data_IF_764706211855
#
_entry.id   IF_764706211855
#
_cell.length_a   1.000
_cell.length_b   1.000
_cell.length_c   1.000
_cell.angle_alpha   90.00
_cell.angle_beta   90.00
_cell.angle_gamma   90.00
#
_symmetry.space_group_name_H-M   'P 1'
#
loop_
_entity.id
_entity.type
_entity.pdbx_description
1 polymer ?
#
# COMPACT_ATOMS: atom_id res chain seq x y z
N UNK A 1 -25.28 -18.00 8.93
CA UNK A 1 -25.06 -16.89 9.13
C UNK A 1 -23.79 -16.64 7.96
N UNK A 2 -24.09 -15.44 6.96
CA UNK A 2 -22.60 -15.38 6.13
C UNK A 2 -21.61 -15.24 7.07
N UNK A 3 -20.06 -15.85 6.72
CA UNK A 3 -18.95 -15.36 7.56
C UNK A 3 -18.98 -14.25 6.62
N UNK A 4 -18.42 -13.26 7.89
CA UNK A 4 -17.49 -11.98 7.50
C UNK A 4 -16.26 -12.17 6.60
N UNK A 5 -15.93 -11.98 5.44
CA UNK A 5 -14.79 -11.97 4.40
C UNK A 5 -13.59 -10.95 5.36
N UNK A 6 -12.60 -12.09 5.09
CA UNK A 6 -11.51 -11.80 6.02
C UNK A 6 -10.53 -10.48 5.17
N UNK A 7 -10.86 -10.52 3.73
CA UNK A 7 -10.21 -9.12 3.03
C UNK A 7 -11.59 -8.77 2.46
N UNK A 8 -11.59 -7.64 1.75
CA UNK A 8 -12.56 -6.89 0.53
C UNK A 8 -11.35 -6.14 -0.43
N UNK A 9 -11.20 -6.68 -1.15
CA UNK A 9 -10.49 -5.80 -2.45
C UNK A 9 -11.57 -5.24 -3.51
N UNK A 10 -11.07 -3.50 -3.56
CA UNK A 10 -11.95 -3.03 -4.27
C UNK A 10 -11.20 -2.19 -5.55
N UNK A 11 -11.41 -2.15 -6.78
CA UNK A 11 -10.50 -1.76 -7.77
C UNK A 11 -11.08 -0.70 -8.19
N UNK A 12 -11.12 0.57 -8.69
CA UNK A 12 -10.87 1.81 -9.43
C UNK A 12 -10.37 2.20 -10.75
N UNK A 13 -10.64 2.51 -11.65
CA UNK A 13 -10.05 2.64 -12.90
C UNK A 13 -10.23 4.56 -12.94
N UNK A 14 -8.75 4.74 -13.30
CA UNK A 14 -8.68 6.38 -13.40
C UNK A 14 -8.43 6.71 -14.94
N UNK A 15 -8.59 7.63 -15.51
CA UNK A 15 -8.49 7.95 -16.92
C UNK A 15 -7.69 8.69 -17.04
N UNK A 16 -6.38 8.65 -18.19
CA UNK A 16 -5.53 10.26 -18.34
C UNK A 16 -6.50 11.10 -18.34
N UNK A 17 -5.48 13.03 -18.03
CA UNK A 17 -6.35 13.66 -17.85
C UNK A 17 -6.87 13.77 -16.73
N UNK A 18 -7.68 13.10 -15.52
CA UNK A 18 -7.88 13.44 -15.38
C UNK A 18 -6.95 13.62 -13.77
N UNK A 19 -7.02 14.50 -12.85
CA UNK A 19 -6.18 15.10 -12.01
C UNK A 19 -5.61 14.32 -11.46
N UNK A 20 -4.08 13.33 -11.57
CA UNK A 20 -2.88 13.05 -10.44
C UNK A 20 -3.02 11.75 -10.25
N UNK A 21 -2.11 10.94 -10.95
CA UNK A 21 -1.75 9.85 -10.62
C UNK A 21 -0.40 10.07 -9.57
N UNK A 22 0.28 11.04 -9.83
CA UNK A 22 1.25 11.46 -8.73
C UNK A 22 0.05 11.35 -7.49
N UNK A 23 -0.44 13.01 -7.28
CA UNK A 23 -1.31 13.26 -6.57
C UNK A 23 -1.81 11.94 -5.67
N UNK A 24 -2.27 10.83 -6.23
CA UNK A 24 -2.70 9.71 -5.71
C UNK A 24 -1.41 9.43 -4.81
N UNK A 25 -0.58 8.90 -5.09
CA UNK A 25 0.73 8.46 -4.32
C UNK A 25 1.04 9.60 -3.44
N UNK A 26 0.74 10.82 -3.22
CA UNK A 26 0.85 11.13 -2.38
C UNK A 26 -0.64 11.33 -1.11
N UNK A 27 -1.37 11.02 -1.62
CA UNK A 27 -2.37 10.51 -0.89
C UNK A 27 -2.40 9.40 -0.10
N UNK A 28 -1.89 8.21 -0.88
CA UNK A 28 -1.68 6.84 -0.03
C UNK A 28 -0.14 7.68 1.10
N UNK A 29 1.16 8.47 0.63
CA UNK A 29 2.03 8.46 1.40
C UNK A 29 1.67 9.80 2.64
N UNK A 30 0.46 9.74 3.26
CA UNK A 30 0.29 10.79 3.88
C UNK A 30 0.46 10.71 5.45
N UNK A 31 0.65 11.41 6.02
CA UNK A 31 1.13 10.87 7.31
C UNK A 31 0.17 10.47 8.20
N UNK A 32 -0.93 10.69 8.37
CA UNK A 32 -2.08 10.39 8.81
C UNK A 32 -2.54 8.79 8.74
N UNK A 33 -2.52 8.73 7.52
CA UNK A 33 -3.00 7.35 7.23
C UNK A 33 -1.84 6.36 7.69
N UNK A 34 -0.58 6.60 7.34
CA UNK A 34 0.60 6.14 7.22
C UNK A 34 1.15 5.60 8.57
N UNK A 35 0.96 6.47 9.77
CA UNK A 35 1.42 6.76 10.84
C UNK A 35 0.15 7.15 11.99
N UNK A 36 -0.79 7.28 11.66
CA UNK A 36 -2.30 7.30 12.35
C UNK A 36 -3.07 6.37 12.70
N UNK A 37 -4.06 6.61 13.95
CA UNK A 37 -4.57 5.48 14.71
C UNK A 37 -3.38 4.98 16.05
N UNK A 38 -3.91 3.74 16.66
CA UNK A 38 -2.98 3.37 17.67
C UNK A 38 -2.22 1.93 17.20
N UNK A 39 -2.35 2.05 15.86
CA UNK A 39 -1.63 0.73 15.11
C UNK A 39 0.04 0.89 15.47
N UNK A 40 0.74 0.49 15.46
CA UNK A 40 2.14 0.41 15.41
C UNK A 40 2.50 -0.82 14.83
N UNK A 41 3.22 -0.11 13.53
CA UNK A 41 4.25 -1.10 12.83
C UNK A 41 4.67 -2.31 13.80
N UNK A 42 5.12 -3.39 13.33
CA UNK A 42 5.87 -4.57 14.11
C UNK A 42 7.38 -3.90 13.35
N UNK A 43 8.12 -4.30 14.27
CA UNK A 43 9.28 -3.53 14.30
C UNK A 43 10.36 -3.81 13.20
N UNK A 44 10.95 -3.56 12.51
CA UNK A 44 11.47 -3.73 11.20
C UNK A 44 12.50 -2.95 10.93
N UNK A 45 13.86 -3.25 10.19
CA UNK A 45 15.00 -2.22 10.87
C UNK A 45 14.42 -1.04 9.12
N UNK A 46 14.02 -1.15 8.42
CA UNK A 46 13.34 0.00 7.64
C UNK A 46 12.65 0.99 8.57
N UNK A 47 11.53 0.15 9.82
CA UNK A 47 10.51 1.18 10.27
C UNK A 47 11.51 2.11 10.99
N UNK A 48 12.80 1.63 11.68
CA UNK A 48 13.38 2.64 12.22
C UNK A 48 13.90 3.76 11.22
N UNK A 49 14.52 3.14 10.41
CA UNK A 49 14.59 4.24 9.36
C UNK A 49 13.77 5.52 8.54
N UNK A 50 12.49 5.26 8.48
CA UNK A 50 11.90 6.12 8.71
C UNK A 50 11.70 7.14 10.01
N UNK A 51 11.25 6.58 11.08
CA UNK A 51 10.99 6.90 12.01
C UNK A 51 12.38 8.39 12.44
N UNK A 52 13.66 7.67 11.82
CA UNK A 52 14.68 8.22 12.35
C UNK A 52 14.81 9.84 10.87
N UNK A 53 14.69 9.39 9.81
CA UNK A 53 14.76 10.23 8.88
C UNK A 53 13.35 10.01 7.87
N UNK A 54 12.23 10.91 8.27
CA UNK A 54 10.86 11.07 7.64
C UNK A 54 11.24 11.99 6.70
N UNK A 55 11.83 12.64 6.15
CA UNK A 55 12.04 13.85 4.92
C UNK A 55 12.83 12.86 3.90
N UNK A 56 13.36 11.52 4.09
CA UNK A 56 13.82 10.80 3.21
C UNK A 56 13.74 9.45 2.93
N UNK A 57 12.65 9.08 3.54
CA UNK A 57 12.09 8.23 3.48
C UNK A 57 10.19 7.84 3.20
N UNK A 58 9.74 6.90 2.96
CA UNK A 58 8.26 7.24 2.65
C UNK A 58 7.48 5.87 2.88
N UNK A 59 6.00 5.81 3.36
CA UNK A 59 5.43 4.80 3.91
C UNK A 59 5.36 4.03 2.57
N UNK A 60 5.61 3.87 1.22
CA UNK A 60 4.93 3.12 0.59
C UNK A 60 6.37 2.22 0.73
N UNK A 61 5.64 0.96 -0.18
CA UNK A 61 6.71 -0.03 -0.95
C UNK A 61 6.24 -0.28 -2.47
N UNK A 62 7.19 -1.56 -2.34
CA UNK A 62 6.54 -1.90 -4.31
C UNK A 62 6.89 -3.56 -4.18
N UNK A 63 6.83 -4.12 -5.60
CA UNK A 63 7.31 -5.22 -5.69
C UNK A 63 8.48 -5.64 -5.18
N UNK A 64 9.91 -4.67 -5.90
CA UNK A 64 11.13 -4.82 -4.92
C UNK A 64 11.44 -4.10 -3.74
N UNK A 65 10.80 -3.59 -2.94
CA UNK A 65 11.08 -2.18 -1.88
C UNK A 65 10.13 -2.45 -0.96
N UNK A 66 10.82 -2.39 0.18
CA UNK A 66 10.28 -2.87 1.25
C UNK A 66 9.32 -1.29 2.11
N UNK A 67 10.38 -0.55 2.03
CA UNK A 67 10.33 0.90 2.00
C UNK A 67 10.63 1.63 0.89
N UNK A 68 10.10 2.63 0.19
CA UNK A 68 10.75 3.93 -0.76
C UNK A 68 11.47 4.48 -0.26
N UNK A 69 12.65 4.92 -0.81
CA UNK A 69 12.97 6.38 -0.24
C UNK A 69 12.15 7.49 -0.99
N UNK A 70 12.26 8.80 -0.41
CA UNK A 70 11.68 10.00 -1.21
C UNK A 70 12.18 9.70 -2.58
N UNK A 71 13.43 9.61 -2.91
CA UNK A 71 13.94 9.76 -4.08
C UNK A 71 13.41 8.54 -5.45
N UNK A 72 13.90 7.25 -4.57
CA UNK A 72 12.73 6.41 -5.41
C UNK A 72 11.29 6.75 -5.95
N UNK A 73 10.72 6.63 -4.47
CA UNK A 73 9.11 7.38 -4.62
C UNK A 73 8.92 8.30 -6.08
N UNK A 74 10.18 9.34 -5.91
CA UNK A 74 9.77 10.37 -7.40
C UNK A 74 10.00 9.75 -8.34
N UNK A 75 10.65 8.92 -8.46
CA UNK A 75 10.93 7.93 -9.73
C UNK A 75 9.92 6.97 -10.19
N UNK A 76 8.96 7.10 -9.21
CA UNK A 76 7.82 6.16 -9.92
C UNK A 76 6.50 7.18 -9.85
N UNK A 77 6.59 8.02 -9.28
CA UNK A 77 6.31 9.29 -9.80
C UNK A 77 6.31 10.05 -11.21
N UNK A 78 7.51 10.03 -11.76
CA UNK A 78 7.58 10.29 -12.96
C UNK A 78 7.26 9.68 -14.16
N UNK A 79 7.27 7.97 -13.61
CA UNK A 79 6.79 6.77 -13.94
C UNK A 79 5.59 6.94 -14.32
N UNK A 80 4.71 6.73 -13.38
CA UNK A 80 2.89 7.37 -13.37
C UNK A 80 2.72 8.55 -14.04
N UNK A 81 3.73 9.80 -14.15
CA UNK A 81 3.37 10.51 -15.10
C UNK A 81 3.14 10.24 -16.57
N UNK A 82 4.36 9.84 -16.70
CA UNK A 82 4.60 8.94 -18.30
C UNK A 82 3.54 8.21 -18.79
N UNK A 83 3.47 7.50 -17.87
CA UNK A 83 2.26 6.43 -18.03
C UNK A 83 0.80 7.21 -18.62
N UNK A 84 0.29 8.40 -17.37
CA UNK A 84 -0.46 9.00 -17.88
C UNK A 84 -0.74 9.45 -19.19
N UNK A 85 0.50 10.91 -19.67
CA UNK A 85 0.90 11.08 -20.79
C UNK A 85 0.71 10.12 -22.28
N UNK A 86 1.50 9.28 -21.73
CA UNK A 86 1.00 8.24 -22.85
C UNK A 86 -0.75 7.12 -23.41
N UNK A 87 -1.52 7.84 -22.65
CA UNK A 87 -2.63 7.52 -21.92
C UNK A 87 -3.17 6.23 -21.68
N UNK A 88 -2.29 5.71 -20.26
CA UNK A 88 -2.53 4.77 -19.89
C UNK A 88 -3.63 4.89 -18.75
N UNK A 89 -4.23 4.14 -17.88
CA UNK A 89 -5.30 3.79 -16.96
C UNK A 89 -4.55 3.67 -15.79
N UNK A 90 -4.92 4.81 -14.61
CA UNK A 90 -4.58 4.18 -13.18
C UNK A 90 -5.25 3.31 -12.57
N UNK A 91 -4.76 2.14 -12.10
CA UNK A 91 -5.63 1.12 -11.37
C UNK A 91 -5.49 1.78 -10.21
N UNK A 92 -6.47 2.22 -9.25
CA UNK A 92 -6.09 2.29 -7.47
C UNK A 92 -7.16 1.06 -7.03
N UNK A 93 -6.59 0.52 -6.49
CA UNK A 93 -6.84 -0.84 -5.82
C UNK A 93 -6.57 -0.81 -4.06
N UNK A 94 -7.92 -1.03 -3.22
CA UNK A 94 -8.13 -1.01 -2.05
C UNK A 94 -8.37 -2.35 -1.47
N UNK A 95 -7.54 -2.78 -0.65
CA UNK A 95 -7.64 -3.91 -0.21
C UNK A 95 -7.98 -3.80 1.37
N UNK A 96 -8.94 -4.12 2.52
CA UNK A 96 -9.39 -3.92 3.38
C UNK A 96 -9.07 -5.06 3.91
N UNK A 97 -8.89 -5.29 5.30
CA UNK A 97 -8.51 -6.18 6.41
C UNK A 97 -9.77 -6.49 7.36
N UNK A 98 -10.72 -7.50 7.37
CA UNK A 98 -11.09 -7.99 8.51
C UNK A 98 -9.55 -7.81 9.73
N UNK A 99 -9.59 -6.87 10.97
CA UNK A 99 -8.75 -7.17 12.20
C UNK A 99 -8.34 -8.67 12.93
N UNK A 100 -9.63 -8.72 13.34
CA UNK A 100 -10.02 -10.05 14.20
C UNK A 100 -9.48 -11.11 13.30
N UNK A 101 -9.80 -11.48 11.75
CA UNK A 101 -9.37 -12.24 11.05
C UNK A 101 -7.21 -12.63 11.10
N UNK A 102 -7.09 -11.22 11.16
CA UNK A 102 -5.45 -10.48 11.30
C UNK A 102 -5.07 -11.28 12.22
N UNK A 103 -6.11 -11.00 13.56
CA UNK A 103 -5.34 -11.76 14.57
C UNK A 103 -5.59 -12.94 14.90
N UNK A 104 -6.04 -13.53 14.30
CA UNK A 104 -6.45 -15.15 14.34
C UNK A 104 -5.47 -15.84 13.36
N UNK A 105 -4.66 -14.98 12.65
CA UNK A 105 -3.51 -15.39 11.57
C UNK A 105 -2.41 -15.22 12.43
N UNK A 106 -2.25 -14.51 13.50
CA UNK A 106 -1.36 -13.97 14.13
C UNK A 106 -0.62 -12.83 13.35
N UNK A 107 -0.94 -12.00 12.43
CA UNK A 107 -0.59 -11.10 12.05
C UNK A 107 -0.40 -9.47 12.87
N UNK A 108 -1.64 -9.64 13.39
CA UNK A 108 -2.39 -8.23 14.07
C UNK A 108 -2.33 -8.73 15.48
N UNK A 109 -2.20 -8.00 16.51
CA UNK A 109 -1.86 -8.18 18.10
C UNK A 109 -2.67 -6.87 18.50
N UNK A 110 -4.27 -7.14 18.94
CA UNK A 110 -4.86 -6.30 19.18
C UNK A 110 -4.56 -5.42 20.88
N UNK A 111 -4.10 -6.71 21.44
CA UNK A 111 -2.87 -6.24 22.78
C UNK A 111 -2.46 -5.11 23.29
N UNK A 112 -1.52 -5.06 21.90
CA UNK A 112 -0.44 -4.38 21.70
C UNK A 112 -0.30 -3.01 20.45
N UNK A 113 -1.42 -3.79 19.60
CA UNK A 113 -1.57 -3.14 18.69
C UNK A 113 -0.30 -3.02 17.75
N UNK A 114 -0.41 -4.15 17.71
CA UNK A 114 1.00 -3.77 16.45
C UNK A 114 0.60 -5.16 15.76
N UNK A 115 1.02 -4.73 14.22
CA UNK A 115 1.00 -5.28 12.61
C UNK A 115 1.99 -5.61 12.36
N UNK A 116 1.99 -7.38 11.62
CA UNK A 116 3.16 -7.42 11.07
C UNK A 116 3.23 -7.36 9.40
N UNK A 117 3.94 -6.00 9.40
CA UNK A 117 4.07 -5.37 8.25
C UNK A 117 4.43 -6.15 6.88
N UNK A 118 5.38 -6.67 7.69
CA UNK A 118 6.54 -7.66 6.29
C UNK A 118 5.24 -8.95 5.85
N UNK A 119 4.80 -9.21 6.64
CA UNK A 119 3.65 -10.53 6.25
C UNK A 119 2.15 -9.51 5.38
N UNK A 120 1.72 -8.98 5.92
CA UNK A 120 0.89 -8.04 4.77
C UNK A 120 1.64 -7.44 3.59
N UNK A 121 2.93 -6.54 3.54
CA UNK A 121 3.71 -6.82 2.10
C UNK A 121 3.76 -8.10 1.42
N UNK A 122 4.16 -8.97 1.69
CA UNK A 122 4.38 -10.09 1.65
C UNK A 122 3.46 -10.60 0.47
N UNK A 123 1.98 -10.36 1.61
CA UNK A 123 0.87 -10.88 1.29
C UNK A 123 0.30 -10.11 -0.33
N UNK A 124 0.12 -8.84 -0.54
CA UNK A 124 0.02 -7.99 -1.04
C UNK A 124 1.07 -7.85 -2.59
N UNK A 125 2.46 -8.45 -2.28
CA UNK A 125 3.09 -8.88 -3.44
C UNK A 125 2.23 -10.10 -3.85
N UNK A 126 2.13 -11.06 -3.63
CA UNK A 126 1.09 -12.32 -4.22
C UNK A 126 0.03 -11.46 -4.99
N UNK A 127 -0.42 -11.19 -4.31
CA UNK A 127 -1.75 -10.59 -4.96
C UNK A 127 -1.70 -9.92 -6.21
N UNK A 128 -0.89 -8.79 -6.28
CA UNK A 128 -0.28 -8.06 -7.26
C UNK A 128 0.22 -9.20 -8.56
N UNK A 129 1.22 -9.56 -7.92
CA UNK A 129 1.87 -10.70 -8.79
C UNK A 129 0.85 -11.35 -9.99
N UNK A 130 -0.02 -11.96 -9.09
CA UNK A 130 -1.22 -12.66 -9.85
C UNK A 130 -2.09 -12.04 -10.57
N UNK A 131 -2.54 -10.99 -10.00
CA UNK A 131 -3.46 -9.98 -10.68
C UNK A 131 -2.77 -9.59 -11.98
N UNK A 132 -1.32 -8.91 -12.02
CA UNK A 132 -0.75 -8.67 -13.38
C UNK A 132 -0.47 -9.39 -14.05
N UNK A 133 -0.06 -11.10 -13.78
CA UNK A 133 0.10 -11.82 -14.58
C UNK A 133 -0.90 -12.58 -15.30
N UNK A 134 -2.12 -12.13 -14.52
CA UNK A 134 -4.12 -12.89 -15.40
C UNK A 134 -4.21 -11.49 -16.07
N UNK A 135 -4.25 -10.09 -15.73
CA UNK A 135 -4.40 -8.93 -16.93
C UNK A 135 -3.44 -8.72 -17.63
N UNK A 136 -1.69 -9.29 -18.13
CA UNK A 136 -1.16 -9.74 -18.83
C UNK A 136 -0.47 -8.38 -18.79
N UNK A 137 -0.39 -7.70 -17.79
CA UNK A 137 0.71 -6.66 -17.22
C UNK A 137 2.11 -6.95 -16.94
N UNK A 138 2.49 -7.96 -17.05
CA UNK A 138 3.71 -8.57 -16.41
C UNK A 138 4.53 -7.22 -16.21
N UNK A 139 4.86 -6.12 -17.13
CA UNK A 139 5.66 -5.20 -16.97
C UNK A 139 4.70 -3.78 -16.05
N UNK A 140 3.91 -3.42 -16.10
CA UNK A 140 3.01 -2.61 -14.92
C UNK A 140 4.25 -1.94 -13.85
N UNK A 141 4.11 -0.98 -12.88
CA UNK A 141 4.91 -0.30 -11.97
C UNK A 141 3.68 -0.12 -10.93
N UNK A 142 3.60 -0.92 -9.80
CA UNK A 142 2.77 0.02 -8.77
C UNK A 142 3.71 0.08 -7.81
N UNK A 143 2.88 1.08 -6.58
CA UNK A 143 2.91 1.23 -4.99
C UNK A 143 2.12 1.01 -4.41
N UNK A 144 2.29 0.29 -3.16
CA UNK A 144 0.93 0.56 -1.99
C UNK A 144 2.06 0.97 -0.63
N UNK A 145 0.87 1.25 -0.04
CA UNK A 145 1.05 2.12 1.41
C UNK A 145 -0.13 1.32 2.30
N UNK A 146 0.67 0.55 3.73
CA UNK A 146 -0.23 0.33 4.63
C UNK A 146 -1.30 1.72 5.55
N UNK A 147 -2.23 2.08 5.15
CA UNK A 147 -2.79 2.75 6.18
C UNK A 147 -3.78 2.36 7.48
N UNK A 148 -3.49 2.68 8.51
CA UNK A 148 -3.93 2.60 10.01
C UNK A 148 -5.12 3.66 10.83
N UNK A 149 -4.95 4.48 9.39
CA UNK A 149 -6.11 5.87 10.26
C UNK A 149 -7.68 5.16 10.31
N UNK A 150 -8.00 3.95 10.29
CA UNK A 150 -9.46 3.98 10.45
C UNK A 150 -10.16 2.46 10.99
N UNK A 151 -11.09 1.90 11.57
CA UNK A 151 -11.02 1.31 11.97
C UNK A 151 -10.73 -0.70 11.73
N UNK A 152 -10.18 -0.56 10.39
CA UNK A 152 -9.72 -1.90 9.89
C UNK A 152 -8.51 -1.16 9.35
N UNK A 153 -7.37 -1.97 9.26
CA UNK A 153 -6.61 -2.07 8.10
C UNK A 153 -6.17 -2.55 7.18
N UNK A 154 -6.10 -1.26 6.24
CA UNK A 154 -6.47 -1.62 4.85
C UNK A 154 -4.83 -0.96 4.19
N UNK A 155 -5.08 -1.68 2.87
CA UNK A 155 -3.73 -1.47 2.05
C UNK A 155 -3.80 -0.29 0.95
N UNK A 156 -3.88 0.48 0.25
CA UNK A 156 -3.48 1.75 -1.08
C UNK A 156 -2.58 1.19 -2.07
N UNK A 157 -3.28 0.50 -3.40
CA UNK A 157 -2.45 0.51 -4.31
C UNK A 157 -2.53 0.68 -5.58
N UNK A 158 -1.76 1.94 -6.01
CA UNK A 158 -1.85 2.23 -7.46
C UNK A 158 -0.71 1.70 -8.29
#
# INVERSE_FOLDING_TARGET
MAETPGLVAVTKFVRPGSKTFASYINYMDRDEAIKGGNVRASYSAYSEEYMGNPEKSTGLFSMDYDQLSADTAQIYKEQFQKAQDDGSLLWQTVISFDNKWLEELGIYDSSTQELDEARIQGMIRIFMKTLLDKEGLHLASWTAAIHYNTDNIHVHIA
#
